data_IF_648250016226
#
_entry.id   IF_648250016226
#
_cell.length_a   1.000
_cell.length_b   1.000
_cell.length_c   1.000
_cell.angle_alpha   90.00
_cell.angle_beta   90.00
_cell.angle_gamma   90.00
#
_symmetry.space_group_name_H-M   'P 1'
#
loop_
_entity.id
_entity.type
_entity.pdbx_description
1 polymer ?
#
# COMPACT_ATOMS: atom_id res chain seq x y z
N UNK A 1 -9.29 -4.00 14.45
CA UNK A 1 -8.65 -4.44 14.65
C UNK A 1 -8.04 -5.21 13.03
N UNK A 2 -7.74 -4.34 12.57
CA UNK A 2 -6.69 -4.70 11.08
C UNK A 2 -6.10 -5.70 10.86
N UNK A 3 -6.68 -6.57 10.30
CA UNK A 3 -6.27 -7.70 10.10
C UNK A 3 -5.42 -7.78 8.81
N UNK A 4 -4.05 -8.58 8.85
CA UNK A 4 -3.22 -9.00 7.96
C UNK A 4 -2.22 -8.39 7.07
N UNK A 5 -1.02 -7.98 7.33
CA UNK A 5 -0.19 -7.51 6.36
C UNK A 5 0.29 -8.49 5.65
N UNK A 6 0.13 -8.15 4.08
CA UNK A 6 -0.01 -9.34 3.35
C UNK A 6 1.60 -9.92 2.94
N UNK A 7 1.23 -11.41 3.79
CA UNK A 7 2.94 -11.85 3.48
C UNK A 7 3.13 -12.49 1.93
N UNK A 8 3.41 -11.00 1.27
CA UNK A 8 3.87 -11.34 -0.27
C UNK A 8 5.39 -11.51 0.02
N UNK A 9 5.58 -12.56 -0.02
CA UNK A 9 7.29 -13.31 0.03
C UNK A 9 8.03 -12.43 -1.13
N UNK A 10 7.68 -11.73 -2.17
CA UNK A 10 8.09 -10.76 -3.02
C UNK A 10 8.37 -9.56 -1.85
N UNK A 11 7.31 -8.84 -1.02
CA UNK A 11 7.30 -7.62 -0.03
C UNK A 11 8.30 -8.07 0.61
N UNK A 12 8.83 -9.10 1.48
CA UNK A 12 9.08 -9.48 2.55
C UNK A 12 10.95 -9.66 2.01
N UNK A 13 10.98 -10.32 0.95
CA UNK A 13 12.32 -10.19 0.37
C UNK A 13 12.89 -9.21 -0.43
N UNK A 14 12.08 -8.17 -0.70
CA UNK A 14 12.30 -6.72 -1.01
C UNK A 14 12.69 -5.46 0.12
N UNK A 15 11.68 -6.07 1.30
CA UNK A 15 12.30 -5.17 2.56
C UNK A 15 13.00 -5.35 2.72
N UNK A 16 13.38 -7.09 3.04
CA UNK A 16 14.74 -7.24 3.61
C UNK A 16 16.06 -7.13 3.28
N UNK A 17 16.22 -6.94 1.53
CA UNK A 17 17.17 -6.45 0.72
C UNK A 17 17.39 -4.59 0.78
N UNK A 18 16.71 -3.85 1.39
CA UNK A 18 16.37 -2.64 1.22
C UNK A 18 17.05 -1.98 2.62
N UNK A 19 17.99 -0.86 2.79
CA UNK A 19 18.50 -0.63 3.66
C UNK A 19 17.80 0.06 5.01
N UNK A 20 18.81 0.00 6.29
CA UNK A 20 18.00 0.18 7.24
C UNK A 20 17.00 1.85 7.62
N UNK A 21 17.74 2.52 6.91
CA UNK A 21 16.81 3.87 6.56
C UNK A 21 15.66 3.74 5.80
N UNK A 22 15.67 3.17 4.60
CA UNK A 22 14.65 2.17 3.56
C UNK A 22 13.65 1.59 4.81
N UNK A 23 13.77 0.89 5.45
CA UNK A 23 13.15 0.28 6.02
C UNK A 23 12.54 0.49 7.55
N UNK A 24 12.97 2.02 7.77
CA UNK A 24 12.62 2.83 9.18
C UNK A 24 11.84 3.79 8.34
N UNK A 25 11.65 4.11 7.09
CA UNK A 25 10.74 5.30 6.53
C UNK A 25 9.72 4.23 5.86
N UNK A 26 9.71 2.92 5.35
CA UNK A 26 8.71 2.27 5.40
C UNK A 26 8.00 1.87 6.52
N UNK A 27 8.34 1.81 7.77
CA UNK A 27 7.59 1.62 8.88
C UNK A 27 6.53 2.90 9.09
N UNK A 28 7.41 3.81 9.43
CA UNK A 28 7.29 5.13 9.77
C UNK A 28 5.89 5.38 8.75
N UNK A 29 6.05 5.19 7.10
CA UNK A 29 4.85 5.64 6.31
C UNK A 29 3.71 4.46 6.44
N UNK A 30 3.97 3.52 7.24
CA UNK A 30 2.57 2.36 7.30
C UNK A 30 1.97 2.64 8.62
N UNK A 31 2.92 3.65 9.77
CA UNK A 31 1.95 4.00 10.77
C UNK A 31 1.24 5.21 10.55
N UNK A 32 1.52 6.14 9.42
CA UNK A 32 0.58 7.28 8.96
C UNK A 32 -0.34 6.50 8.54
N UNK A 33 -0.15 5.64 7.29
CA UNK A 33 -1.25 4.62 6.91
C UNK A 33 -2.40 4.24 7.50
N UNK A 34 -1.89 3.56 8.98
CA UNK A 34 -2.73 2.73 9.46
C UNK A 34 -3.76 4.12 9.83
N UNK A 35 -3.21 5.09 10.20
CA UNK A 35 -3.80 6.65 10.88
C UNK A 35 -4.86 7.42 9.66
N UNK A 36 -4.02 7.41 8.54
CA UNK A 36 -4.85 8.31 7.79
C UNK A 36 -4.67 7.70 6.25
N UNK A 37 -4.84 6.76 5.68
CA UNK A 37 -4.64 6.45 4.48
C UNK A 37 -4.43 7.51 3.30
N UNK A 38 -5.09 8.39 3.38
CA UNK A 38 -5.17 9.82 2.71
C UNK A 38 -3.79 10.71 3.10
N UNK A 39 -3.05 11.02 4.34
CA UNK A 39 -2.34 11.46 4.52
C UNK A 39 -1.52 12.07 3.12
N UNK A 40 -1.23 13.30 2.61
CA UNK A 40 -0.61 14.42 1.77
C UNK A 40 0.54 13.18 1.71
N UNK A 41 1.18 12.89 2.79
CA UNK A 41 2.93 12.05 3.01
C UNK A 41 2.61 11.25 1.84
N UNK A 42 1.84 10.57 1.82
CA UNK A 42 1.83 9.20 0.88
C UNK A 42 0.71 9.03 0.22
N UNK A 43 1.02 10.24 -1.07
CA UNK A 43 0.52 10.62 -1.87
C UNK A 43 -0.76 9.66 -2.29
N UNK A 44 -1.57 9.26 -1.41
CA UNK A 44 -2.78 8.23 -2.11
C UNK A 44 -3.17 8.69 -3.68
N UNK A 45 -3.73 7.94 -4.42
CA UNK A 45 -3.83 8.32 -5.45
C UNK A 45 -5.05 6.99 -5.90
N UNK A 46 -6.05 7.58 -7.03
CA UNK A 46 -7.44 6.43 -7.77
C UNK A 46 -6.72 5.31 -8.66
N UNK A 47 -6.51 4.32 -8.72
CA UNK A 47 -6.46 3.64 -9.94
C UNK A 47 -7.24 3.25 -10.24
N UNK A 48 -7.48 3.89 -11.92
CA UNK A 48 -8.68 3.49 -12.92
C UNK A 48 -8.78 2.24 -13.16
N UNK A 49 -8.09 2.09 -13.63
CA UNK A 49 -7.97 -0.13 -14.51
C UNK A 49 -8.41 -0.73 -13.05
N UNK A 50 -7.74 -0.55 -11.96
CA UNK A 50 -7.94 -1.40 -11.15
C UNK A 50 -9.41 -1.15 -10.56
N UNK A 51 -9.95 -0.31 -10.42
CA UNK A 51 -11.19 0.18 -10.02
C UNK A 51 -12.46 -0.27 -10.68
N UNK A 52 -12.19 -0.25 -12.22
CA UNK A 52 -13.29 -1.15 -12.98
C UNK A 52 -13.10 -2.57 -12.78
N UNK A 53 -11.68 -3.02 -12.54
CA UNK A 53 -12.01 -4.47 -12.38
C UNK A 53 -12.17 -5.02 -11.49
N UNK A 54 -12.49 -4.41 -10.38
CA UNK A 54 -12.91 -5.09 -9.20
C UNK A 54 -14.36 -4.20 -8.97
N UNK A 55 -14.58 -3.29 -9.71
CA UNK A 55 -15.94 -2.67 -9.17
C UNK A 55 -16.38 -1.70 -8.02
N UNK A 56 -15.28 -1.32 -8.07
CA UNK A 56 -15.02 -0.34 -6.78
C UNK A 56 -13.55 0.64 -6.50
N UNK A 57 -13.74 1.78 -6.02
CA UNK A 57 -13.00 2.46 -5.93
C UNK A 57 -11.58 1.78 -6.04
N UNK A 58 -10.75 1.50 -6.35
CA UNK A 58 -9.23 1.57 -5.49
C UNK A 58 -8.53 2.67 -5.72
N UNK A 59 -7.88 2.67 -4.43
CA UNK A 59 -6.49 3.67 -4.10
C UNK A 59 -5.47 2.79 -4.09
N UNK A 60 -4.34 3.27 -4.48
CA UNK A 60 -2.34 3.48 -4.06
C UNK A 60 -2.25 4.53 -3.12
N UNK A 61 -1.52 3.96 -1.68
CA UNK A 61 -0.52 5.11 -1.23
C UNK A 61 0.90 4.20 -1.05
N UNK A 62 1.61 5.49 -1.33
CA UNK A 62 3.34 5.09 -1.15
C UNK A 62 3.69 5.10 0.20
N UNK A 63 4.62 4.07 0.23
CA UNK A 63 5.13 3.48 1.67
C UNK A 63 6.90 3.57 1.98
N UNK A 64 7.96 3.01 0.63
CA UNK A 64 8.83 3.99 0.37
C UNK A 64 9.31 3.34 -0.86
N UNK A 65 10.09 4.22 -1.40
CA UNK A 65 10.77 4.09 -3.24
C UNK A 65 9.70 3.29 -3.81
N UNK A 66 9.48 2.35 -4.15
CA UNK A 66 8.48 1.71 -5.10
C UNK A 66 7.67 0.65 -4.56
N UNK A 67 7.66 0.67 -3.18
CA UNK A 67 6.69 0.01 -2.43
C UNK A 67 4.96 0.47 -2.23
N UNK A 68 4.79 -0.06 -3.01
CA UNK A 68 3.15 0.75 -2.49
C UNK A 68 1.69 0.02 -1.71
N UNK A 69 0.97 0.36 -1.12
CA UNK A 69 0.17 -0.12 -0.29
C UNK A 69 -1.40 0.10 -1.38
N UNK A 70 -1.73 -0.97 -1.71
CA UNK A 70 -3.27 -1.19 -2.58
C UNK A 70 -4.17 -1.27 -1.71
N UNK A 71 -5.42 -0.46 -1.47
CA UNK A 71 -6.41 -0.49 -0.55
C UNK A 71 -7.89 0.42 -1.60
N UNK A 72 -9.14 0.08 -0.70
CA UNK A 72 -10.05 0.34 -0.87
C UNK A 72 -10.95 1.06 0.72
N UNK A 73 -12.06 1.67 0.56
CA UNK A 73 -12.66 1.73 1.29
C UNK A 73 -13.90 1.44 1.58
N UNK A 74 -14.25 0.64 2.53
CA UNK A 74 -16.08 -0.12 2.61
C UNK A 74 -16.48 0.80 4.04
N UNK A 75 -17.54 1.44 3.68
CA UNK A 75 -18.37 1.95 4.72
C UNK A 75 -16.91 2.80 5.50
N UNK A 76 -16.77 3.18 6.31
CA UNK A 76 -15.71 3.22 7.44
C UNK A 76 -14.44 2.54 7.77
N UNK A 77 -14.30 1.56 7.14
CA UNK A 77 -13.23 0.24 7.40
C UNK A 77 -11.89 0.61 6.10
N UNK A 78 -10.94 0.77 6.01
CA UNK A 78 -9.56 0.86 5.30
C UNK A 78 -9.38 -0.70 5.22
N UNK A 79 -9.32 -1.34 4.11
CA UNK A 79 -9.08 -2.37 3.50
C UNK A 79 -8.20 -2.68 2.18
N UNK A 80 -6.90 -3.24 2.83
CA UNK A 80 -5.79 -3.56 2.18
C UNK A 80 -6.30 -4.78 1.15
N UNK A 81 -5.64 -4.52 0.28
CA UNK A 81 -5.76 -5.15 -0.92
C UNK A 81 -4.79 -6.36 -1.33
N UNK A 82 -3.27 -5.06 -1.32
CA UNK A 82 -2.36 -6.03 -1.37
C UNK A 82 -1.31 -4.74 -1.32
N UNK A 83 0.32 -5.53 -1.00
CA UNK A 83 1.11 -4.67 -0.84
C UNK A 83 2.48 -4.93 -1.31
N UNK A 84 3.20 -4.12 -2.32
CA UNK A 84 3.88 -4.43 -3.75
C UNK A 84 4.79 -3.44 -4.40
N UNK A 85 5.29 -3.86 -5.46
CA UNK A 85 5.90 -2.72 -6.13
C UNK A 85 5.00 -1.74 -7.14
N UNK A 86 5.88 -1.19 -7.71
CA UNK A 86 4.97 -0.52 -8.83
C UNK A 86 4.17 -1.85 -9.87
N UNK A 87 5.03 -2.66 -9.61
CA UNK A 87 4.78 -3.38 -11.12
C UNK A 87 3.64 -4.14 -10.68
N UNK A 88 2.65 -3.92 -9.70
CA UNK A 88 1.25 -4.41 -9.21
C UNK A 88 0.40 -3.70 -10.39
N UNK A 89 0.74 -2.89 -11.31
CA UNK A 89 0.00 -1.99 -12.31
C UNK A 89 -0.09 -2.57 -13.84
N UNK A 90 0.95 -3.39 -13.83
CA UNK A 90 1.58 -4.17 -15.04
C UNK A 90 0.89 -5.30 -15.66
N UNK A 91 -0.58 -5.33 -15.83
CA UNK A 91 -1.18 -6.04 -16.73
C UNK A 91 -1.46 -5.59 -17.73
#
# INVERSE_FOLDING_TARGET
MINEIPRDSRVLAQFRKATRQQQRRAREAFLIFKQNPFDPRLRAHKIHRLSARYARTIYAAEIEADLRVVFYIESDIVVTVDVGSHDLYRG
#
